data_IF_274520877700
#
_entry.id   IF_274520877700
#
_cell.length_a   1.000
_cell.length_b   1.000
_cell.length_c   1.000
_cell.angle_alpha   90.00
_cell.angle_beta   90.00
_cell.angle_gamma   90.00
#
_symmetry.space_group_name_H-M   'P 1'
#
loop_
_entity.id
_entity.type
_entity.pdbx_description
1 polymer ?
#
# COMPACT_ATOMS: atom_id res chain seq x y z
N UNK A 1 -13.78 16.21 -17.04
CA UNK A 1 -13.93 16.07 -17.97
C UNK A 1 -14.33 14.19 -17.91
N UNK A 2 -14.23 13.60 -19.15
CA UNK A 2 -14.75 12.46 -19.29
C UNK A 2 -13.73 11.11 -18.48
N UNK A 3 -13.98 10.02 -17.94
CA UNK A 3 -13.11 9.63 -17.18
C UNK A 3 -12.04 8.82 -18.51
N UNK A 4 -10.85 8.46 -17.88
CA UNK A 4 -9.83 8.11 -18.76
C UNK A 4 -9.81 6.47 -17.98
N UNK A 5 -9.92 6.06 -17.23
CA UNK A 5 -10.11 4.94 -16.95
C UNK A 5 -11.78 4.48 -15.96
N UNK A 6 -12.12 3.74 -15.66
CA UNK A 6 -13.44 3.05 -15.33
C UNK A 6 -13.34 3.33 -13.75
N UNK A 7 -11.90 3.74 -13.04
CA UNK A 7 -11.80 4.08 -11.54
C UNK A 7 -11.53 5.31 -11.63
N UNK A 8 -12.03 6.25 -11.03
CA UNK A 8 -11.61 7.75 -10.46
C UNK A 8 -10.71 7.77 -9.97
N UNK A 9 -10.45 7.03 -9.14
CA UNK A 9 -8.74 6.42 -8.28
C UNK A 9 -7.47 7.07 -9.02
N UNK A 10 -7.43 6.00 -9.83
CA UNK A 10 -6.43 6.08 -11.13
C UNK A 10 -6.33 7.44 -11.79
N UNK A 11 -8.08 7.71 -12.35
CA UNK A 11 -8.11 8.92 -13.44
C UNK A 11 -7.81 10.22 -12.32
N UNK A 12 -7.39 10.87 -10.72
CA UNK A 12 -6.96 11.42 -10.04
C UNK A 12 -6.11 11.46 -10.07
N UNK A 13 -4.71 10.59 -10.20
CA UNK A 13 -3.44 10.60 -10.50
C UNK A 13 -2.64 10.54 -11.56
N UNK A 14 -3.79 10.63 -12.85
CA UNK A 14 -3.07 10.59 -14.41
C UNK A 14 -3.55 11.94 -14.72
N UNK A 15 -2.42 12.75 -15.73
CA UNK A 15 -2.03 14.07 -15.72
C UNK A 15 -2.99 14.05 -16.97
N UNK A 16 -3.24 13.15 -18.05
CA UNK A 16 -4.20 13.15 -18.63
C UNK A 16 -4.03 11.66 -19.54
N UNK A 17 -4.92 11.26 -20.47
CA UNK A 17 -5.02 10.53 -21.43
C UNK A 17 -3.56 10.21 -22.23
N UNK A 18 -3.17 11.12 -23.26
CA UNK A 18 -2.73 11.31 -23.58
C UNK A 18 -0.70 12.14 -23.11
N UNK A 19 -1.05 12.04 -21.70
CA UNK A 19 0.67 12.67 -20.97
C UNK A 19 1.53 11.65 -20.82
N UNK A 20 1.99 11.08 -21.41
CA UNK A 20 2.95 9.57 -21.76
C UNK A 20 3.59 9.62 -22.45
N UNK A 21 4.99 8.98 -22.56
CA UNK A 21 5.90 9.09 -23.41
C UNK A 21 5.66 8.34 -24.64
N UNK A 22 4.86 7.48 -24.69
CA UNK A 22 4.13 7.56 -26.18
C UNK A 22 2.93 7.35 -26.14
N UNK A 23 2.21 8.61 -26.55
CA UNK A 23 1.07 8.90 -26.60
C UNK A 23 0.29 7.83 -27.50
N UNK A 24 0.87 7.25 -28.45
CA UNK A 24 -0.08 6.50 -29.57
C UNK A 24 -1.01 5.78 -28.64
N UNK A 25 -0.30 5.08 -27.92
CA UNK A 25 -1.73 3.58 -27.26
C UNK A 25 -0.91 3.33 -25.76
N UNK A 26 -1.49 3.81 -24.81
CA UNK A 26 -1.82 3.27 -23.53
C UNK A 26 -1.45 1.73 -23.54
N UNK A 27 -0.63 1.18 -22.27
CA UNK A 27 -0.24 -0.21 -22.07
C UNK A 27 0.86 -0.88 -23.22
N UNK A 28 1.25 -0.13 -23.63
CA UNK A 28 2.70 -0.26 -24.42
C UNK A 28 4.29 -0.55 -24.01
N UNK A 29 4.65 -1.51 -24.33
CA UNK A 29 6.16 -0.99 -23.92
C UNK A 29 7.17 0.38 -24.17
N UNK A 30 7.58 0.88 -23.40
CA UNK A 30 8.67 2.11 -23.83
C UNK A 30 9.86 1.95 -23.65
N UNK A 31 10.79 2.02 -24.64
CA UNK A 31 12.02 2.20 -23.70
C UNK A 31 12.40 4.07 -23.77
N UNK A 32 13.09 4.17 -22.90
CA UNK A 32 13.53 5.96 -22.51
C UNK A 32 15.12 5.82 -21.84
N UNK A 33 15.47 6.57 -22.67
CA UNK A 33 16.91 7.40 -22.16
C UNK A 33 17.09 8.08 -20.97
N UNK A 34 18.03 8.00 -20.05
CA UNK A 34 17.92 9.30 -19.05
C UNK A 34 19.36 9.57 -18.82
N UNK A 35 19.80 11.08 -18.04
CA UNK A 35 21.04 11.25 -18.14
C UNK A 35 21.24 12.30 -17.01
N UNK A 36 22.67 12.32 -16.06
CA UNK A 36 22.48 13.43 -14.62
C UNK A 36 22.98 14.56 -15.93
N UNK A 37 22.19 16.13 -16.11
CA UNK A 37 22.82 16.78 -16.39
C UNK A 37 24.23 17.19 -15.84
N UNK A 38 24.87 17.85 -16.51
CA UNK A 38 26.17 18.16 -17.12
C UNK A 38 26.25 19.66 -16.86
N UNK A 39 25.33 20.19 -17.05
CA UNK A 39 24.99 21.60 -17.24
C UNK A 39 24.33 22.27 -17.23
N UNK A 40 23.49 22.95 -17.36
CA UNK A 40 22.23 23.75 -17.54
C UNK A 40 22.04 23.42 -18.60
N UNK A 41 20.87 23.05 -19.40
CA UNK A 41 20.01 23.09 -20.49
C UNK A 41 19.94 23.84 -21.24
N UNK A 42 20.89 23.86 -22.62
CA UNK A 42 20.75 25.80 -23.12
C UNK A 42 18.77 26.09 -23.47
N UNK A 43 18.06 24.93 -23.41
CA UNK A 43 16.52 25.43 -23.69
C UNK A 43 15.94 25.69 -22.30
N UNK A 44 16.46 25.36 -20.95
CA UNK A 44 15.98 25.47 -19.80
C UNK A 44 15.75 26.95 -19.31
N UNK A 45 14.70 27.39 -18.67
CA UNK A 45 14.25 28.81 -18.01
C UNK A 45 15.70 29.21 -17.23
N UNK A 46 16.65 30.46 -17.61
CA UNK A 46 17.73 30.60 -16.83
C UNK A 46 17.09 31.26 -15.24
N UNK A 47 15.96 31.61 -15.31
CA UNK A 47 15.26 32.51 -13.94
C UNK A 47 14.68 31.27 -13.17
N UNK A 48 14.14 30.10 -13.62
CA UNK A 48 13.65 29.16 -13.15
C UNK A 48 14.79 28.12 -12.71
N UNK A 49 14.94 27.08 -13.69
CA UNK A 49 15.49 26.41 -14.01
C UNK A 49 17.31 26.04 -13.85
N UNK A 50 17.36 27.40 -13.82
CA UNK A 50 18.85 27.84 -13.62
C UNK A 50 19.35 28.70 -12.40
N UNK A 51 17.95 29.21 -11.64
CA UNK A 51 18.69 28.92 -10.70
C UNK A 51 19.30 28.24 -9.67
N UNK A 52 20.53 28.92 -9.36
CA UNK A 52 21.88 28.03 -8.71
C UNK A 52 21.88 26.36 -8.66
N UNK A 53 21.56 26.35 -10.12
CA UNK A 53 22.08 25.19 -10.78
C UNK A 53 23.11 24.15 -10.30
N UNK A 54 22.77 22.94 -9.71
CA UNK A 54 23.98 22.32 -9.70
C UNK A 54 23.66 20.96 -10.09
N UNK A 55 24.80 19.90 -10.58
CA UNK A 55 24.28 18.61 -10.55
C UNK A 55 24.06 17.72 -9.79
N UNK A 56 23.37 16.73 -9.79
CA UNK A 56 23.31 15.76 -8.57
C UNK A 56 24.53 15.56 -8.00
N UNK A 57 24.23 14.80 -6.94
CA UNK A 57 25.11 14.31 -6.02
C UNK A 57 25.68 12.65 -6.03
N UNK A 58 26.50 11.96 -5.72
CA UNK A 58 26.39 10.41 -6.04
C UNK A 58 25.52 9.78 -5.58
N UNK A 59 24.68 10.25 -3.87
CA UNK A 59 23.36 9.80 -3.55
C UNK A 59 22.34 10.14 -4.10
N UNK A 60 22.29 10.87 -4.61
CA UNK A 60 21.25 11.15 -5.29
C UNK A 60 21.35 10.36 -6.83
N UNK A 61 22.31 10.05 -8.00
CA UNK A 61 22.45 9.33 -8.66
C UNK A 61 22.26 8.09 -8.58
N UNK A 62 22.56 7.58 -6.91
CA UNK A 62 22.51 5.84 -6.70
C UNK A 62 21.09 5.85 -6.85
N UNK A 63 20.08 6.88 -5.70
CA UNK A 63 18.62 6.48 -5.62
C UNK A 63 18.23 6.50 -6.88
N UNK A 64 18.24 7.82 -7.95
CA UNK A 64 17.46 7.46 -9.28
C UNK A 64 17.83 6.24 -9.74
N UNK A 65 19.15 5.83 -9.90
CA UNK A 65 19.23 4.44 -10.48
C UNK A 65 18.18 3.38 -9.85
N UNK A 66 18.27 3.42 -8.42
CA UNK A 66 17.29 2.09 -7.83
C UNK A 66 16.29 2.51 -8.03
N UNK A 67 15.32 3.31 -7.92
CA UNK A 67 14.25 3.72 -8.70
C UNK A 67 13.92 3.41 -9.51
N UNK A 68 14.26 3.92 -10.70
CA UNK A 68 14.46 3.58 -11.73
C UNK A 68 14.21 2.05 -12.47
N UNK A 69 15.03 1.52 -11.85
CA UNK A 69 15.69 -0.06 -12.04
C UNK A 69 14.38 -0.97 -11.13
N UNK A 70 13.78 -0.76 -10.17
CA UNK A 70 12.66 -0.89 -9.38
C UNK A 70 10.99 -0.59 -10.31
N UNK A 71 11.13 0.66 -10.95
CA UNK A 71 10.08 0.58 -11.80
C UNK A 71 10.34 0.09 -13.35
N UNK A 72 11.41 -0.18 -13.51
CA UNK A 72 11.76 -1.37 -14.80
C UNK A 72 11.32 -2.81 -14.48
N UNK A 73 11.49 -3.17 -13.76
CA UNK A 73 11.00 -3.99 -12.90
C UNK A 73 9.18 -4.44 -12.76
N UNK A 74 9.06 -3.25 -12.36
CA UNK A 74 7.32 -3.21 -12.38
C UNK A 74 6.60 -3.35 -13.39
N UNK A 75 7.29 -2.48 -14.98
CA UNK A 75 6.36 -1.95 -15.66
C UNK A 75 7.09 -2.30 -17.22
N UNK A 76 6.26 -2.10 -17.81
CA UNK A 76 6.80 -2.27 -19.36
C UNK A 76 7.46 -1.28 -19.71
N UNK A 77 8.57 -0.75 -19.01
CA UNK A 77 9.62 0.70 -19.16
C UNK A 77 11.20 -0.31 -19.28
N UNK A 78 11.59 0.07 -20.08
CA UNK A 78 13.15 -0.21 -19.97
C UNK A 78 13.97 1.75 -19.76
N UNK A 79 14.73 1.45 -18.93
CA UNK A 79 15.21 3.05 -18.82
C UNK A 79 17.07 2.75 -19.07
N UNK A 80 17.85 3.14 -20.15
CA UNK A 80 19.30 3.50 -20.43
C UNK A 80 19.71 5.00 -20.10
N UNK A 81 20.89 4.77 -19.04
CA UNK A 81 21.13 5.34 -18.67
C UNK A 81 22.64 6.18 -20.12
N UNK A 82 22.86 7.20 -20.38
CA UNK A 82 23.61 8.14 -21.03
C UNK A 82 24.17 9.49 -21.02
N UNK A 83 25.33 9.15 -21.37
CA UNK A 83 26.31 10.47 -20.84
C UNK A 83 25.30 11.86 -21.55
N UNK A 84 25.40 12.75 -20.77
CA UNK A 84 24.75 14.09 -20.40
C UNK A 84 26.42 15.23 -21.58
N UNK A 85 25.42 15.34 -22.50
CA UNK A 85 26.08 16.53 -22.84
C UNK A 85 24.99 17.54 -23.66
N UNK A 86 25.62 19.05 -24.59
CA UNK A 86 24.80 20.03 -24.99
C UNK A 86 23.95 19.12 -26.35
N UNK A 87 24.77 17.95 -26.75
CA UNK A 87 24.76 17.43 -28.42
C UNK A 87 23.42 15.92 -27.93
N UNK A 88 23.92 15.56 -26.83
CA UNK A 88 23.44 14.31 -27.03
C UNK A 88 22.97 14.53 -24.84
N UNK A 89 21.81 13.89 -24.70
CA UNK A 89 21.07 13.82 -23.40
C UNK A 89 19.80 13.09 -23.62
N UNK A 90 19.46 12.42 -22.31
CA UNK A 90 18.21 11.43 -21.81
C UNK A 90 17.26 12.57 -22.06
N UNK A 91 16.23 11.67 -22.30
CA UNK A 91 14.55 11.80 -22.04
C UNK A 91 13.99 12.23 -21.23
N UNK A 92 15.10 11.25 -19.87
CA UNK A 92 14.43 12.06 -18.51
C UNK A 92 16.08 12.70 -18.26
N UNK A 93 16.01 13.64 -17.57
CA UNK A 93 17.13 14.54 -17.56
C UNK A 93 17.06 14.87 -15.58
N UNK A 94 17.98 14.75 -14.94
CA UNK A 94 18.17 14.77 -13.62
C UNK A 94 19.16 16.25 -13.25
N UNK A 95 18.40 17.20 -12.37
CA UNK A 95 19.32 17.98 -11.65
C UNK A 95 19.33 18.48 -10.42
N UNK A 96 19.78 19.56 -10.37
CA UNK A 96 18.97 20.67 -8.94
C UNK A 96 19.12 21.70 -9.08
N UNK A 97 18.54 22.58 -8.10
CA UNK A 97 18.51 24.12 -8.46
C UNK A 97 18.16 24.50 -7.32
N UNK A 98 17.90 25.98 -6.71
CA UNK A 98 17.39 26.45 -5.56
C UNK A 98 15.45 26.68 -6.14
N UNK A 99 15.17 26.11 -4.98
CA UNK A 99 13.68 26.65 -5.35
C UNK A 99 13.19 27.55 -3.49
N UNK A 100 12.50 28.35 -3.49
CA UNK A 100 11.66 28.92 -2.41
C UNK A 100 10.64 27.78 -1.26
N UNK A 101 10.23 27.05 -2.54
CA UNK A 101 8.51 26.66 -1.66
C UNK A 101 8.19 25.29 -2.31
N UNK A 102 9.17 24.17 -2.87
CA UNK A 102 8.87 23.20 -2.95
C UNK A 102 10.38 22.20 -2.44
N UNK A 103 9.76 20.99 -2.42
CA UNK A 103 11.43 19.75 -2.75
C UNK A 103 11.73 19.56 -3.98
N UNK A 104 10.92 19.10 -5.03
CA UNK A 104 11.86 19.38 -6.63
C UNK A 104 10.72 19.89 -7.43
N UNK A 105 10.62 20.06 -8.34
CA UNK A 105 9.63 19.97 -9.68
C UNK A 105 10.29 18.77 -10.81
N UNK A 106 9.23 18.51 -11.79
CA UNK A 106 9.29 18.02 -12.82
C UNK A 106 8.50 18.05 -13.97
N UNK A 107 9.08 18.13 -15.09
CA UNK A 107 8.00 18.24 -16.40
C UNK A 107 7.91 17.40 -16.85
N UNK A 108 6.28 17.21 -17.17
CA UNK A 108 5.40 15.93 -17.78
C UNK A 108 6.13 15.29 -18.93
N UNK A 109 5.94 14.03 -19.39
CA UNK A 109 5.65 14.00 -20.72
C UNK A 109 5.07 14.23 -21.84
N UNK A 110 5.16 15.73 -21.59
CA UNK A 110 4.19 16.29 -22.83
C UNK A 110 5.12 16.91 -23.80
N UNK A 111 5.21 16.25 -25.31
CA UNK A 111 6.03 16.82 -25.82
C UNK A 111 5.84 17.93 -26.72
N UNK A 112 4.24 18.70 -26.21
CA UNK A 112 4.05 19.92 -26.99
C UNK A 112 4.84 21.21 -25.84
N UNK A 113 5.66 20.69 -24.55
CA UNK A 113 6.67 21.76 -24.13
C UNK A 113 8.03 21.69 -24.41
N UNK A 114 8.47 20.46 -25.51
CA UNK A 114 9.46 20.91 -25.84
C UNK A 114 10.90 19.95 -25.92
N UNK A 115 11.93 20.62 -25.58
CA UNK A 115 13.41 19.43 -24.67
C UNK A 115 13.30 19.62 -22.95
N UNK A 116 12.06 20.40 -22.75
CA UNK A 116 12.14 19.93 -21.00
C UNK A 116 10.97 19.00 -20.39
N UNK A 117 10.36 18.10 -21.72
CA UNK A 117 9.26 17.02 -21.21
C UNK A 117 10.69 15.87 -20.56
N UNK A 118 10.33 15.75 -19.37
CA UNK A 118 11.44 14.63 -18.79
C UNK A 118 12.32 15.58 -17.38
N UNK A 119 12.56 16.79 -17.61
CA UNK A 119 12.98 17.23 -17.17
C UNK A 119 13.11 17.05 -15.13
N UNK A 120 13.72 16.98 -14.26
CA UNK A 120 13.57 17.20 -13.04
C UNK A 120 14.89 17.48 -12.12
N UNK A 121 14.16 18.76 -11.51
CA UNK A 121 14.90 19.52 -10.52
C UNK A 121 14.73 19.41 -8.74
N UNK A 122 15.77 18.72 -7.98
CA UNK A 122 15.56 18.80 -7.03
C UNK A 122 16.37 19.70 -6.09
N UNK A 123 15.62 20.33 -5.05
CA UNK A 123 15.31 21.69 -4.16
C UNK A 123 17.11 21.70 -3.15
N UNK A 124 17.99 22.46 -4.17
CA UNK A 124 19.31 22.40 -3.34
C UNK A 124 19.15 23.78 -2.12
N UNK A 125 18.35 24.19 -2.50
CA UNK A 125 18.62 25.86 -1.25
C UNK A 125 19.11 25.19 -0.21
N UNK A 126 19.89 25.97 0.49
CA UNK A 126 20.29 25.51 1.93
C UNK A 126 19.46 25.38 3.46
N UNK A 127 18.19 25.67 2.79
CA UNK A 127 16.92 25.40 3.96
C UNK A 127 16.66 24.05 3.48
N UNK A 128 16.70 23.69 2.21
CA UNK A 128 16.00 22.76 1.44
C UNK A 128 17.20 21.49 2.12
N UNK A 129 18.32 20.99 2.73
CA UNK A 129 19.04 20.26 3.14
C UNK A 129 19.16 18.38 2.88
N UNK A 130 18.07 18.67 3.28
CA UNK A 130 17.26 17.06 3.67
C UNK A 130 16.87 16.38 2.26
N UNK A 131 16.31 17.19 1.07
CA UNK A 131 16.15 17.10 -0.55
C UNK A 131 17.96 16.82 -0.79
N UNK A 132 18.99 16.72 -0.95
CA UNK A 132 19.77 16.47 -1.04
C UNK A 132 20.51 15.24 -0.11
N UNK A 133 20.30 15.06 0.64
CA UNK A 133 20.89 13.55 1.69
C UNK A 133 20.05 12.69 1.37
N UNK A 134 19.78 12.26 0.37
CA UNK A 134 19.27 10.79 0.19
C UNK A 134 19.31 9.28 0.55
N UNK A 135 18.94 9.52 0.96
CA UNK A 135 19.01 7.86 2.41
C UNK A 135 17.25 7.16 1.95
N UNK A 136 17.22 5.44 1.51
CA UNK A 136 16.32 4.91 1.17
C UNK A 136 15.38 5.19 2.76
N UNK A 137 14.03 5.57 2.89
CA UNK A 137 13.02 5.87 3.96
C UNK A 137 13.53 7.13 4.40
N UNK A 138 14.08 8.07 3.38
CA UNK A 138 14.13 9.74 4.28
C UNK A 138 13.26 10.43 3.15
N UNK A 139 12.31 11.81 3.62
CA UNK A 139 11.89 12.49 2.64
C UNK A 139 12.51 12.78 1.44
N UNK A 140 13.93 12.82 1.40
CA UNK A 140 14.62 13.22 0.13
C UNK A 140 14.37 12.00 -0.89
N UNK A 141 13.99 10.76 -0.06
CA UNK A 141 13.98 9.75 -1.49
C UNK A 141 12.21 9.20 -1.62
N UNK A 142 11.66 9.62 -0.77
CA UNK A 142 9.85 10.12 -0.87
C UNK A 142 9.88 10.78 -2.25
N UNK A 143 10.71 11.64 -1.90
CA UNK A 143 10.40 13.24 -3.43
C UNK A 143 10.87 12.98 -4.35
N UNK A 144 12.60 12.34 -4.69
CA UNK A 144 12.21 11.70 -6.20
C UNK A 144 11.53 10.78 -6.70
N UNK A 145 10.68 9.69 -5.51
CA UNK A 145 9.93 8.59 -6.78
C UNK A 145 8.64 9.77 -6.79
N UNK A 146 8.16 10.82 -6.29
CA UNK A 146 7.13 11.63 -6.46
C UNK A 146 7.95 12.38 -8.07
N UNK A 147 9.03 13.47 -8.09
CA UNK A 147 9.52 13.79 -9.51
C UNK A 147 9.40 12.99 -10.16
N UNK A 148 9.58 12.01 -10.66
CA UNK A 148 9.63 10.72 -11.28
C UNK A 148 8.41 10.38 -11.83
N UNK A 149 7.35 10.37 -10.81
CA UNK A 149 5.84 9.99 -11.16
C UNK A 149 5.44 11.09 -12.24
N UNK A 150 5.70 12.37 -11.76
CA UNK A 150 5.67 13.26 -12.69
C UNK A 150 6.40 13.54 -14.01
N UNK A 151 7.47 12.60 -14.41
CA UNK A 151 7.97 12.61 -15.89
C UNK A 151 7.55 11.11 -16.61
N UNK A 152 6.54 10.70 -15.59
CA UNK A 152 5.85 9.30 -16.33
C UNK A 152 4.50 9.38 -16.34
N UNK A 153 4.15 10.81 -16.08
CA UNK A 153 2.72 11.19 -16.59
C UNK A 153 1.68 11.18 -15.20
N UNK A 154 1.83 11.09 -14.18
CA UNK A 154 1.22 11.28 -12.83
C UNK A 154 1.20 12.75 -12.34
N UNK A 155 0.28 13.14 -12.23
CA UNK A 155 -0.75 14.13 -11.38
C UNK A 155 -0.84 14.31 -9.60
N UNK A 156 -0.73 15.32 -9.35
CA UNK A 156 -1.37 15.65 -7.53
C UNK A 156 -2.79 15.05 -8.00
N UNK A 157 -2.97 14.20 -6.81
CA UNK A 157 -4.38 13.64 -6.79
C UNK A 157 -5.67 14.89 -6.41
N UNK A 158 -4.88 15.86 -5.54
CA UNK A 158 -5.81 16.62 -4.72
C UNK A 158 -6.34 18.28 -5.73
N UNK A 159 -7.33 19.00 -4.95
CA UNK A 159 -6.92 20.15 -5.52
C UNK A 159 -6.52 21.54 -5.15
N UNK A 160 -4.58 21.12 -5.33
CA UNK A 160 -4.26 21.84 -3.96
C UNK A 160 -3.70 23.31 -4.70
N UNK A 161 -4.48 23.77 -5.97
CA UNK A 161 -3.69 25.23 -7.00
C UNK A 161 -2.05 24.89 -6.88
N UNK A 162 -1.97 23.95 -6.94
CA UNK A 162 -0.22 23.95 -7.37
C UNK A 162 -0.05 24.44 -8.73
N UNK A 163 0.33 26.12 -8.97
CA UNK A 163 0.60 26.87 -9.88
C UNK A 163 2.08 26.56 -10.68
N UNK A 164 2.85 25.79 -9.97
CA UNK A 164 3.55 25.29 -9.94
C UNK A 164 4.73 25.03 -11.69
N UNK A 165 3.75 24.62 -12.21
CA UNK A 165 3.82 23.85 -13.60
C UNK A 165 3.04 24.07 -14.39
N UNK A 166 2.49 24.74 -15.12
CA UNK A 166 1.54 24.85 -16.04
C UNK A 166 0.33 24.20 -16.41
N UNK A 167 -0.55 23.98 -15.97
CA UNK A 167 -2.04 23.47 -16.61
C UNK A 167 -2.96 22.25 -15.57
N UNK A 168 -2.57 22.24 -14.82
CA UNK A 168 -3.16 20.98 -14.10
C UNK A 168 -4.04 21.90 -12.53
N UNK A 169 -4.24 23.10 -12.20
CA UNK A 169 -4.74 23.32 -11.29
C UNK A 169 -6.39 23.35 -11.31
N UNK A 170 -6.76 22.49 -12.17
CA UNK A 170 -8.60 23.21 -12.57
C UNK A 170 -9.35 21.95 -13.21
N UNK A 171 -8.69 20.26 -13.53
CA UNK A 171 -8.60 19.20 -13.57
C UNK A 171 -9.25 18.09 -12.88
N UNK A 172 -10.02 17.76 -12.44
CA UNK A 172 -10.37 16.66 -11.80
C UNK A 172 -10.42 15.73 -12.79
N UNK A 173 -10.76 14.19 -12.35
CA UNK A 173 -11.24 13.74 -10.97
C UNK A 173 -10.31 14.16 -9.72
N UNK A 174 -10.63 14.59 -8.57
CA UNK A 174 -9.99 14.69 -7.35
C UNK A 174 -9.90 13.87 -5.78
N UNK A 175 -8.72 13.25 -5.22
CA UNK A 175 -9.38 12.44 -4.38
C UNK A 175 -9.52 13.62 -3.61
N UNK A 176 -10.54 13.34 -2.53
CA UNK A 176 -10.98 13.70 -1.11
C UNK A 176 -10.91 12.79 0.15
N UNK A 177 -10.99 13.63 1.44
CA UNK A 177 -10.76 13.73 2.60
C UNK A 177 -9.72 12.40 2.60
N UNK A 178 -10.00 11.39 3.01
CA UNK A 178 -9.07 10.34 3.52
C UNK A 178 -7.69 9.46 2.46
N UNK A 179 -8.79 9.70 1.23
CA UNK A 179 -8.00 9.45 -0.03
C UNK A 179 -6.75 10.32 -0.45
N UNK A 180 -7.38 11.43 -0.14
CA UNK A 180 -6.25 12.27 -0.65
C UNK A 180 -4.91 12.27 0.56
N UNK A 181 -4.21 11.39 0.47
CA UNK A 181 -3.13 11.43 1.23
C UNK A 181 -2.12 10.56 0.84
N UNK A 182 -0.50 10.11 1.23
CA UNK A 182 0.23 9.84 0.56
C UNK A 182 0.57 8.20 1.09
N UNK A 183 -0.95 7.72 2.23
CA UNK A 183 -0.95 6.59 1.67
C UNK A 183 -1.64 5.95 0.67
N UNK A 184 -2.18 5.98 -0.30
CA UNK A 184 -2.99 6.20 -1.24
C UNK A 184 -2.43 6.32 -2.86
N UNK A 185 -1.42 7.96 -2.64
CA UNK A 185 -1.19 8.32 -3.49
C UNK A 185 0.15 8.60 -3.11
N UNK A 186 1.70 8.61 -3.32
CA UNK A 186 2.49 9.78 -3.46
C UNK A 186 3.13 11.01 -4.16
N UNK A 187 1.77 11.13 -5.18
CA UNK A 187 1.52 12.24 -5.57
C UNK A 187 0.71 13.27 -4.54
N UNK A 188 0.12 13.04 -3.66
CA UNK A 188 -0.83 13.56 -2.48
C UNK A 188 0.37 14.61 -1.71
N UNK A 189 0.00 15.82 -1.55
CA UNK A 189 0.37 17.05 -0.22
C UNK A 189 -0.11 16.62 1.32
N UNK A 190 -0.64 15.66 1.15
CA UNK A 190 -1.45 15.19 2.34
C UNK A 190 -0.75 14.21 2.80
N UNK A 191 0.65 14.71 4.21
CA UNK A 191 1.07 13.71 4.53
C UNK A 191 1.06 12.61 5.56
N UNK A 192 1.65 11.72 5.23
CA UNK A 192 1.11 10.23 6.39
C UNK A 192 1.16 10.43 7.88
N UNK A 193 0.28 10.43 8.60
CA UNK A 193 0.72 10.56 10.17
C UNK A 193 2.02 9.76 10.68
N UNK A 194 2.61 10.70 11.59
CA UNK A 194 3.66 10.45 12.29
C UNK A 194 5.24 10.32 11.31
N UNK A 195 4.35 11.11 10.58
CA UNK A 195 5.97 11.54 9.46
C UNK A 195 6.82 10.32 9.07
N UNK A 196 6.32 9.39 8.82
CA UNK A 196 6.57 8.35 7.93
C UNK A 196 6.84 9.10 6.55
N UNK A 197 7.98 8.11 6.10
CA UNK A 197 8.26 8.02 4.43
C UNK A 197 7.85 7.25 3.60
N UNK A 198 7.49 7.34 2.65
CA UNK A 198 7.25 5.98 1.49
C UNK A 198 8.81 6.18 0.51
N UNK A 199 8.49 4.72 0.57
CA UNK A 199 9.88 4.12 0.00
C UNK A 199 9.44 3.52 -1.47
N UNK A 200 8.59 3.43 -1.76
CA UNK A 200 7.75 2.96 -3.30
C UNK A 200 6.61 3.66 -3.39
N UNK A 201 5.82 3.41 -4.66
CA UNK A 201 4.90 3.84 -5.41
C UNK A 201 3.62 3.77 -4.40
N UNK A 202 2.50 4.74 -4.06
CA UNK A 202 1.58 3.78 -3.43
C UNK A 202 0.30 2.93 -4.19
N UNK A 203 -0.66 2.41 -3.94
CA UNK A 203 -1.92 1.46 -4.59
C UNK A 203 -2.02 2.37 -5.96
N UNK A 204 -2.59 3.53 -5.88
CA UNK A 204 -3.42 4.37 -6.92
C UNK A 204 -2.23 4.97 -8.07
N UNK A 205 -1.20 5.42 -7.22
CA UNK A 205 -0.04 5.72 -8.55
C UNK A 205 0.31 4.54 -9.01
N UNK A 206 0.42 2.93 -8.61
CA UNK A 206 0.93 2.06 -9.23
C UNK A 206 -0.02 1.49 -10.43
N UNK A 207 -1.35 1.70 -9.84
CA UNK A 207 -2.56 1.12 -11.00
C UNK A 207 -2.43 2.47 -12.04
N UNK A 208 -2.36 3.46 -11.73
CA UNK A 208 -2.05 4.77 -12.73
C UNK A 208 -1.01 4.24 -13.98
N UNK A 209 0.41 4.07 -13.42
CA UNK A 209 1.70 3.90 -14.14
C UNK A 209 1.00 2.64 -15.00
N UNK A 210 0.25 1.56 -14.09
CA UNK A 210 -0.27 0.09 -15.00
C UNK A 210 -1.09 0.66 -16.34
N UNK A 211 -1.25 1.49 -16.12
CA UNK A 211 -3.00 2.04 -17.16
C UNK A 211 -1.74 2.08 -18.22
N UNK A 212 -1.11 3.38 -17.78
CA UNK A 212 0.14 3.96 -18.88
C UNK A 212 0.81 3.34 -19.53
N UNK A 213 1.83 2.23 -18.86
CA UNK A 213 2.34 1.43 -19.59
C UNK A 213 2.61 -0.19 -19.21
N UNK A 214 1.66 -0.79 -19.04
CA UNK A 214 1.48 -2.13 -18.69
C UNK A 214 2.12 -3.01 -17.18
N UNK A 215 1.57 -3.44 -16.82
CA UNK A 215 2.06 -3.76 -15.28
C UNK A 215 2.94 -5.53 -15.89
N UNK A 216 3.74 -5.95 -15.22
CA UNK A 216 4.77 -7.01 -15.21
C UNK A 216 3.78 -7.67 -14.15
N UNK A 217 3.83 -8.82 -14.03
CA UNK A 217 3.30 -10.04 -13.21
C UNK A 217 4.84 -9.98 -12.18
N UNK A 218 4.46 -9.42 -11.00
CA UNK A 218 4.97 -9.79 -9.79
C UNK A 218 4.73 -10.92 -8.76
N UNK A 219 5.65 -11.17 -8.36
CA UNK A 219 5.30 -12.15 -7.24
C UNK A 219 4.22 -13.37 -7.48
N UNK A 220 4.40 -14.21 -8.53
CA UNK A 220 3.77 -15.19 -8.81
C UNK A 220 3.38 -16.61 -8.47
N UNK A 221 4.25 -16.58 -7.24
CA UNK A 221 4.59 -17.79 -7.21
C UNK A 221 4.27 -17.62 -5.18
N UNK A 222 4.35 -18.86 -4.72
CA UNK A 222 4.47 -18.82 -2.98
C UNK A 222 5.06 -17.70 -2.52
N UNK A 223 4.36 -16.68 -1.85
CA UNK A 223 5.34 -15.66 -1.24
C UNK A 223 5.27 -15.53 0.18
N UNK A 224 6.50 -15.20 1.09
CA UNK A 224 6.36 -15.13 2.40
C UNK A 224 6.73 -13.40 2.54
N UNK A 225 6.18 -12.68 2.87
CA UNK A 225 6.71 -11.25 3.44
C UNK A 225 7.19 -11.13 4.66
N UNK A 226 8.09 -11.43 5.36
CA UNK A 226 8.55 -10.97 6.62
C UNK A 226 8.82 -9.30 6.85
N UNK A 227 7.77 -9.48 7.80
CA UNK A 227 7.91 -8.29 8.71
C UNK A 227 8.66 -7.51 10.14
N UNK A 228 9.32 -7.19 9.76
CA UNK A 228 10.21 -7.01 11.58
C UNK A 228 9.74 -5.98 11.97
N UNK A 229 10.36 -5.32 13.81
CA UNK A 229 10.36 -3.94 13.97
C UNK A 229 10.49 -2.65 13.03
N UNK A 230 11.80 -2.69 12.29
CA UNK A 230 12.24 -1.80 11.38
C UNK A 230 11.55 -1.57 10.20
N UNK A 231 9.89 -2.71 9.97
CA UNK A 231 9.14 -2.24 8.83
C UNK A 231 7.76 -0.85 9.18
N UNK A 232 7.91 -0.78 10.94
CA UNK A 232 7.51 0.63 10.98
C UNK A 232 8.04 1.71 10.80
N UNK A 233 9.43 2.03 10.22
CA UNK A 233 9.76 2.92 10.31
C UNK A 233 9.53 3.66 8.31
N UNK A 234 8.83 2.94 7.67
CA UNK A 234 8.63 4.00 6.35
C UNK A 234 7.38 3.31 6.09
N UNK A 235 6.21 4.14 5.20
CA UNK A 235 5.51 3.65 4.68
C UNK A 235 5.40 2.92 3.38
N UNK A 236 5.18 1.45 3.06
CA UNK A 236 5.09 0.72 1.95
C UNK A 236 4.07 0.03 1.17
N UNK A 237 3.89 -0.62 0.07
CA UNK A 237 2.82 -1.19 -0.60
C UNK A 237 3.84 -2.35 -0.78
N UNK A 238 2.67 -3.60 -1.05
CA UNK A 238 2.98 -4.69 -1.42
C UNK A 238 2.31 -5.09 -2.60
N UNK A 239 2.92 -5.58 -3.44
CA UNK A 239 2.56 -6.00 -4.59
C UNK A 239 2.42 -7.19 -5.32
N UNK A 240 1.24 -8.19 -5.74
CA UNK A 240 1.70 -9.62 -5.11
C UNK A 240 0.33 -10.25 -6.75
N UNK A 241 0.52 -10.60 -7.64
CA UNK A 241 -0.13 -11.01 -8.30
C UNK A 241 -0.26 -12.80 -8.84
N UNK A 242 0.13 -13.38 -7.63
CA UNK A 242 -0.67 -14.62 -7.06
C UNK A 242 0.16 -16.02 -6.73
N UNK A 243 -0.54 -16.67 -6.46
CA UNK A 243 0.41 -17.78 -5.42
C UNK A 243 -0.61 -17.76 -4.34
N UNK A 244 -0.07 -18.82 -2.97
CA UNK A 244 -0.73 -18.41 -1.66
C UNK A 244 0.14 -18.03 -0.74
N UNK A 245 0.24 -16.56 -0.49
CA UNK A 245 0.82 -15.72 0.22
C UNK A 245 0.47 -15.35 1.72
N UNK A 246 1.84 -15.06 2.60
CA UNK A 246 1.33 -14.83 3.69
C UNK A 246 2.43 -13.00 4.29
N UNK A 247 1.39 -13.00 4.69
CA UNK A 247 1.80 -11.50 5.63
C UNK A 247 2.79 -12.40 7.28
N UNK A 248 3.93 -12.14 7.18
CA UNK A 248 4.20 -12.79 8.34
C UNK A 248 5.26 -11.70 9.66
N UNK A 249 4.15 -11.69 9.99
CA UNK A 249 4.90 -10.59 11.60
C UNK A 249 5.24 -11.76 12.99
N UNK A 250 5.43 -12.71 12.82
CA UNK A 250 6.26 -13.51 13.69
C UNK A 250 7.43 -13.50 14.56
N UNK A 251 8.00 -12.25 13.90
CA UNK A 251 9.58 -11.79 14.61
C UNK A 251 9.28 -10.19 15.51
N UNK A 252 7.60 -10.26 15.38
CA UNK A 252 7.66 -8.87 16.01
C UNK A 252 6.92 -9.03 17.28
N UNK A 253 7.48 -7.73 18.49
CA UNK A 253 6.69 -8.33 19.85
C UNK A 253 5.66 -7.32 20.07
N UNK A 254 5.65 -6.06 19.12
CA UNK A 254 4.90 -5.25 19.94
C UNK A 254 3.23 -5.49 18.92
N UNK A 255 2.16 -5.05 19.31
CA UNK A 255 0.93 -5.57 18.80
C UNK A 255 1.02 -4.81 17.33
N UNK A 256 0.37 -5.71 16.09
CA UNK A 256 0.58 -5.67 14.93
C UNK A 256 -1.23 -5.72 14.26
N UNK A 257 -1.84 -5.19 13.26
CA UNK A 257 -2.74 -5.04 12.45
C UNK A 257 -2.25 -5.34 11.69
N UNK A 258 -2.75 -6.79 11.12
CA UNK A 258 -2.56 -7.32 9.43
C UNK A 258 -3.68 -7.43 8.87
N UNK A 259 -3.78 -6.39 7.47
CA UNK A 259 -5.29 -6.55 7.09
C UNK A 259 -5.07 -6.86 5.46
N UNK A 260 -5.38 -7.79 5.10
CA UNK A 260 -5.44 -8.97 3.68
C UNK A 260 -6.60 -8.24 2.89
N UNK A 261 -7.02 -7.31 2.74
CA UNK A 261 -7.80 -6.67 2.28
C UNK A 261 -6.80 -5.60 1.49
N UNK A 262 -7.13 -5.57 0.29
CA UNK A 262 -6.54 -4.27 -0.24
C UNK A 262 -6.73 -2.81 -0.44
N UNK A 263 -6.24 -2.16 -0.73
CA UNK A 263 -5.85 -0.69 -0.29
C UNK A 263 -7.20 -0.05 -0.40
N UNK A 264 -7.76 0.66 0.73
CA UNK A 264 -9.02 1.15 1.05
C UNK A 264 -8.99 1.60 2.25
N UNK A 265 -9.49 2.64 2.48
CA UNK A 265 -9.50 3.05 3.72
C UNK A 265 -10.33 2.58 4.46
N UNK A 266 -9.37 2.46 5.76
CA UNK A 266 -9.60 1.33 6.86
C UNK A 266 -9.47 -0.16 6.87
N UNK A 267 -9.07 -0.48 5.57
CA UNK A 267 -7.90 -1.49 5.27
C UNK A 267 -6.57 -1.37 5.31
N UNK A 268 -5.56 -0.93 5.93
CA UNK A 268 -4.33 -0.35 5.80
C UNK A 268 -4.08 -1.38 6.89
N UNK A 269 -2.68 -1.68 6.80
CA UNK A 269 -2.21 -2.94 7.79
C UNK A 269 -0.84 -1.54 9.07
N UNK A 270 -0.73 -2.22 9.89
CA UNK A 270 0.29 -1.20 11.19
C UNK A 270 1.04 -2.08 11.48
N UNK A 271 2.31 -2.02 11.67
CA UNK A 271 3.51 -3.03 11.30
C UNK A 271 4.84 -2.07 12.15
N UNK A 272 4.88 -3.25 12.75
CA UNK A 272 6.28 -2.29 13.59
C UNK A 272 6.72 -1.25 14.76
N UNK A 273 7.87 -0.57 14.71
CA UNK A 273 8.34 0.78 15.55
C UNK A 273 8.30 1.82 14.85
N UNK A 274 7.54 3.00 14.38
CA UNK A 274 8.51 4.28 14.32
C UNK A 274 9.91 4.49 14.89
N UNK A 275 10.41 5.75 14.15
CA UNK A 275 11.92 5.98 14.50
C UNK A 275 11.82 6.24 16.03
N UNK A 276 10.97 6.62 16.75
CA UNK A 276 10.63 7.22 18.14
C UNK A 276 10.25 6.32 18.74
N UNK A 277 10.30 4.74 18.56
CA UNK A 277 9.49 3.65 19.24
C UNK A 277 8.31 3.50 19.45
N UNK A 278 7.23 4.25 18.82
CA UNK A 278 5.62 4.69 19.48
C UNK A 278 5.80 3.41 18.06
N UNK A 279 4.58 2.40 18.19
CA UNK A 279 3.54 1.53 17.25
C UNK A 279 3.20 2.23 15.91
N UNK A 280 3.63 2.06 14.62
CA UNK A 280 3.16 2.27 13.50
C UNK A 280 1.85 2.19 12.96
N UNK A 281 1.34 3.29 12.41
CA UNK A 281 -0.15 2.86 12.13
C UNK A 281 -0.18 3.25 10.49
N UNK A 282 -1.04 2.48 10.18
CA UNK A 282 -1.26 2.50 8.80
C UNK A 282 0.14 2.56 7.75
N UNK A 283 1.06 2.22 7.92
CA UNK A 283 2.36 1.91 7.25
C UNK A 283 2.25 0.95 6.23
N UNK A 284 1.53 -0.11 5.80
CA UNK A 284 1.55 -1.02 4.93
C UNK A 284 0.17 -1.23 4.39
N UNK A 285 0.29 -1.54 3.08
CA UNK A 285 -0.95 -1.25 2.09
C UNK A 285 -0.67 -2.43 1.12
N UNK A 286 -1.84 -3.00 0.72
CA UNK A 286 -1.75 -4.45 -0.33
C UNK A 286 -2.01 -3.12 -1.75
N UNK A 287 -1.30 -3.53 -2.88
CA UNK A 287 -2.22 -2.91 -4.00
C UNK A 287 -3.55 -3.92 -4.47
N UNK A 288 -4.10 -2.92 -5.25
CA UNK A 288 -5.31 -2.91 -5.39
C UNK A 288 -6.23 -4.47 -5.93
N UNK A 289 -4.57 -5.14 -6.72
CA UNK A 289 -5.26 -6.29 -7.45
C UNK A 289 -4.48 -7.35 -6.70
N UNK A 290 -3.82 -6.93 -5.58
CA UNK A 290 -3.20 -7.98 -4.47
C UNK A 290 -4.11 -8.46 -4.09
N UNK A 291 -2.99 -10.59 -3.69
CA UNK A 291 -4.31 -11.27 -2.99
C UNK A 291 -3.72 -11.54 -1.86
N UNK A 292 -3.32 -11.56 -0.43
CA UNK A 292 -2.78 -12.38 0.54
C UNK A 292 -3.66 -13.35 1.37
N UNK A 293 -3.40 -14.78 1.27
CA UNK A 293 -3.97 -15.58 1.76
C UNK A 293 -3.91 -15.80 3.33
N UNK A 294 -2.61 -15.41 3.66
CA UNK A 294 -2.10 -15.83 5.22
C UNK A 294 -1.87 -14.88 5.54
N UNK A 295 -2.08 -14.73 7.38
CA UNK A 295 -1.71 -13.56 8.00
C UNK A 295 -1.20 -14.22 9.51
N UNK A 296 0.47 -13.96 9.68
CA UNK A 296 0.93 -14.76 11.16
C UNK A 296 1.32 -13.63 12.04
N UNK A 297 0.76 -13.12 12.96
CA UNK A 297 0.95 -12.30 14.15
C UNK A 297 2.12 -12.55 14.86
N UNK A 298 2.34 -11.41 15.28
CA UNK A 298 3.96 -11.81 16.44
C UNK A 298 3.82 -12.36 18.22
N UNK A 299 4.18 -11.65 19.15
CA UNK A 299 4.15 -12.22 20.57
C UNK A 299 3.21 -11.17 20.86
N UNK A 300 2.59 -9.99 20.36
CA UNK A 300 1.46 -8.94 20.88
C UNK A 300 0.39 -9.31 20.72
N UNK A 301 -0.15 -8.54 21.68
CA UNK A 301 -2.19 -8.79 20.90
C UNK A 301 -2.46 -7.90 19.98
N UNK A 302 -2.76 -8.82 19.03
CA UNK A 302 -2.61 -8.80 17.47
C UNK A 302 -4.28 -8.66 16.58
N UNK A 303 -4.43 -8.17 15.57
CA UNK A 303 -5.45 -7.91 15.32
C UNK A 303 -5.19 -8.50 13.63
N UNK A 304 -5.59 -9.69 13.32
CA UNK A 304 -5.47 -10.30 11.78
C UNK A 304 -6.99 -10.31 11.14
N UNK A 305 -6.95 -9.60 9.89
CA UNK A 305 -8.26 -9.28 9.19
C UNK A 305 -8.21 -10.07 8.07
N UNK A 306 -8.93 -11.13 7.45
CA UNK A 306 -8.86 -11.79 6.48
C UNK A 306 -9.39 -10.71 5.23
N UNK A 307 -9.46 -11.56 4.00
CA UNK A 307 -10.57 -10.95 2.96
C UNK A 307 -11.50 -11.75 2.60
N UNK A 308 -12.06 -11.84 1.01
CA UNK A 308 -13.15 -12.74 0.57
C UNK A 308 -12.66 -14.36 -0.07
N UNK A 309 -11.32 -14.11 0.26
CA UNK A 309 -10.91 -15.47 -0.27
C UNK A 309 -10.58 -16.71 1.61
N UNK A 310 -10.62 -17.88 1.20
CA UNK A 310 -10.35 -18.80 2.44
C UNK A 310 -9.21 -17.83 2.99
N UNK A 311 -9.53 -18.04 4.19
CA UNK A 311 -7.60 -17.19 4.97
C UNK A 311 -7.43 -18.15 5.87
N UNK A 312 -5.71 -18.22 6.43
CA UNK A 312 -5.74 -19.05 7.37
C UNK A 312 -4.74 -17.70 8.30
N UNK A 313 -5.59 -17.65 9.22
CA UNK A 313 -4.95 -15.97 10.51
C UNK A 313 -4.45 -17.07 11.69
N UNK A 314 -3.23 -17.07 12.34
CA UNK A 314 -2.54 -17.80 13.23
C UNK A 314 -2.26 -16.33 14.01
N UNK A 315 -2.39 -16.12 15.34
CA UNK A 315 -2.33 -15.16 16.45
C UNK A 315 -0.74 -15.13 16.68
N UNK A 316 -0.35 -16.35 17.40
CA UNK A 316 0.83 -16.72 18.03
C UNK A 316 0.39 -16.69 19.44
N UNK A 317 1.25 -15.67 20.09
CA UNK A 317 1.30 -15.09 21.15
C UNK A 317 0.10 -13.72 21.81
N UNK A 318 -0.53 -13.51 22.69
CA UNK A 318 -1.09 -12.24 23.29
C UNK A 318 -2.52 -13.01 23.22
N UNK A 319 -3.00 -11.96 23.21
CA UNK A 319 -5.11 -11.81 23.46
C UNK A 319 -5.37 -11.30 22.01
N UNK A 320 -5.18 -12.10 21.27
CA UNK A 320 -5.38 -11.65 19.59
C UNK A 320 -7.12 -11.58 18.82
N UNK A 321 -7.41 -10.55 18.17
CA UNK A 321 -8.75 -11.22 17.30
C UNK A 321 -8.07 -10.74 15.87
N UNK A 322 -8.75 -12.18 16.14
CA UNK A 322 -8.75 -13.01 14.30
C UNK A 322 -10.60 -12.74 13.56
N UNK A 323 -10.27 -12.28 12.40
CA UNK A 323 -11.40 -11.68 11.87
C UNK A 323 -11.74 -12.49 10.69
N UNK A 324 -12.20 -13.34 9.77
CA UNK A 324 -12.22 -14.02 8.52
C UNK A 324 -12.86 -13.42 7.57
N UNK A 325 -13.62 -13.35 7.74
CA UNK A 325 -14.75 -12.14 6.66
C UNK A 325 -15.35 -13.72 5.69
N UNK A 326 -15.20 -13.45 4.50
CA UNK A 326 -16.03 -14.79 3.46
C UNK A 326 -14.89 -15.77 3.68
N UNK A 327 -15.51 -16.69 2.95
CA UNK A 327 -14.63 -17.99 2.38
C UNK A 327 -14.71 -18.74 3.37
N UNK A 328 -14.02 -19.74 3.45
CA UNK A 328 -13.72 -20.70 4.46
C UNK A 328 -12.36 -20.36 5.42
N UNK A 329 -12.41 -20.02 6.22
CA UNK A 329 -11.27 -19.73 7.32
C UNK A 329 -10.91 -20.41 8.15
N UNK A 330 -9.40 -20.47 8.13
CA UNK A 330 -8.94 -21.66 9.26
C UNK A 330 -8.22 -20.07 10.46
N UNK A 331 -8.44 -20.43 11.45
CA UNK A 331 -7.99 -19.48 12.38
C UNK A 331 -7.29 -20.11 13.56
N UNK A 332 -6.36 -19.96 14.15
CA UNK A 332 -5.56 -20.42 15.18
C UNK A 332 -5.05 -19.12 16.22
N UNK A 333 -5.29 -19.32 17.47
CA UNK A 333 -5.60 -18.16 18.17
C UNK A 333 -3.82 -18.04 18.97
N UNK A 334 -3.61 -19.24 19.75
CA UNK A 334 -2.45 -19.30 20.05
C UNK A 334 -2.32 -19.42 21.49
N UNK A 335 -1.74 -18.61 22.25
CA UNK A 335 -1.64 -18.62 23.65
C UNK A 335 -2.09 -17.15 24.11
N UNK A 336 -3.34 -17.25 24.97
CA UNK A 336 -3.59 -16.05 25.34
C UNK A 336 -5.44 -16.34 25.57
N UNK A 337 -5.59 -15.31 25.51
CA UNK A 337 -7.38 -14.92 25.27
C UNK A 337 -7.88 -14.42 23.86
N UNK A 338 -8.20 -15.25 23.16
CA UNK A 338 -8.66 -14.88 21.85
C UNK A 338 -10.28 -14.49 21.92
N UNK A 339 -10.15 -13.98 20.50
CA UNK A 339 -11.27 -13.68 19.95
C UNK A 339 -11.32 -13.81 18.46
N UNK A 340 -11.71 -14.99 18.29
CA UNK A 340 -12.66 -15.56 16.93
C UNK A 340 -13.56 -14.67 16.10
N UNK A 341 -13.35 -13.47 16.04
CA UNK A 341 -14.05 -13.10 15.14
C UNK A 341 -15.10 -13.37 13.62
N UNK A 342 -16.68 -13.18 14.12
CA UNK A 342 -17.45 -13.70 12.68
C UNK A 342 -17.86 -11.94 12.42
N UNK A 343 -17.86 -11.59 11.35
CA UNK A 343 -17.80 -10.35 10.85
C UNK A 343 -18.91 -10.36 9.28
N UNK A 344 -19.13 -11.80 8.71
CA UNK A 344 -19.64 -11.79 7.15
C UNK A 344 -20.07 -13.55 7.58
N UNK A 345 -20.87 -13.64 6.15
CA UNK A 345 -21.05 -14.89 6.40
C UNK A 345 -20.15 -16.04 5.71
N UNK A 346 -19.33 -17.00 6.28
CA UNK A 346 -18.84 -17.87 5.95
C UNK A 346 -18.40 -18.67 6.73
N UNK A 347 -17.84 -19.82 6.17
CA UNK A 347 -17.38 -20.73 7.30
C UNK A 347 -16.28 -20.72 7.88
N UNK A 348 -16.30 -21.14 9.69
CA UNK A 348 -15.40 -20.64 10.26
C UNK A 348 -14.76 -21.78 10.68
N UNK A 349 -12.98 -22.37 10.82
CA UNK A 349 -12.75 -23.23 11.63
C UNK A 349 -11.57 -22.54 12.24
N UNK A 350 -11.93 -22.63 13.69
CA UNK A 350 -11.57 -22.65 15.17
C UNK A 350 -10.16 -23.89 15.42
N UNK A 351 -9.38 -23.98 15.02
CA UNK A 351 -8.46 -24.88 15.55
C UNK A 351 -7.99 -25.03 16.52
N UNK A 352 -7.91 -24.31 17.54
CA UNK A 352 -7.53 -24.06 18.67
C UNK A 352 -8.18 -23.50 20.43
N UNK A 353 -9.14 -23.59 19.88
CA UNK A 353 -10.46 -22.86 20.70
C UNK A 353 -10.39 -23.09 21.94
N UNK A 354 -10.11 -22.47 23.10
CA UNK A 354 -10.30 -22.78 24.60
C UNK A 354 -11.60 -22.38 24.77
N UNK A 355 -12.79 -23.35 25.24
CA UNK A 355 -13.68 -22.80 26.20
C UNK A 355 -13.49 -22.07 27.34
N UNK A 356 -13.92 -20.94 27.79
CA UNK A 356 -14.43 -20.11 28.78
C UNK A 356 -12.70 -19.67 28.85
N UNK A 357 -11.86 -19.45 27.63
CA UNK A 357 -11.09 -18.61 28.10
C UNK A 357 -10.93 -17.58 26.43
N UNK A 358 -11.33 -18.20 25.72
CA UNK A 358 -11.13 -17.52 24.36
C UNK A 358 -13.09 -17.37 24.03
N UNK A 359 -13.30 -16.49 22.90
CA UNK A 359 -14.46 -15.80 22.74
C UNK A 359 -14.94 -15.81 21.10
N UNK A 360 -16.21 -16.29 20.74
CA UNK A 360 -16.15 -15.68 19.88
C UNK A 360 -17.15 -14.69 19.51
N UNK A 361 -16.55 -13.62 18.88
CA UNK A 361 -17.16 -12.31 18.50
C UNK A 361 -18.12 -12.00 17.29
N UNK A 362 -19.39 -11.89 17.26
CA UNK A 362 -20.13 -11.93 16.48
C UNK A 362 -19.76 -10.03 16.05
N UNK A 363 -19.60 -9.67 15.14
CA UNK A 363 -19.64 -8.31 14.32
C UNK A 363 -21.32 -7.41 15.08
N UNK A 364 -21.27 -6.44 15.31
CA UNK A 364 -22.93 -6.05 15.88
C UNK A 364 -23.12 -5.55 14.05
N UNK A 365 -21.97 -4.86 13.13
CA UNK A 365 -22.77 -4.90 12.02
C UNK A 365 -23.60 -5.59 11.12
N UNK A 366 -23.60 -7.14 11.34
CA UNK A 366 -24.61 -8.09 11.67
C UNK A 366 -25.91 -8.32 11.72
N UNK A 367 -26.36 -6.73 12.44
CA UNK A 367 -27.55 -6.34 13.10
C UNK A 367 -27.68 -7.20 14.13
N UNK A 368 -26.60 -8.25 14.89
CA UNK A 368 -26.97 -9.49 15.81
C UNK A 368 -26.10 -8.63 17.38
N UNK A 369 -26.80 -8.39 18.29
CA UNK A 369 -26.37 -7.47 19.36
C UNK A 369 -26.50 -8.40 20.36
N UNK A 370 -27.07 -10.11 20.46
CA UNK A 370 -27.20 -10.52 21.81
C UNK A 370 -27.59 -12.10 21.32
N UNK A 371 -27.51 -13.10 21.95
CA UNK A 371 -27.69 -14.41 22.21
C UNK A 371 -29.00 -14.54 21.74
N UNK A 372 -30.11 -13.83 22.16
CA UNK A 372 -31.07 -14.31 21.92
C UNK A 372 -31.95 -14.22 20.24
N UNK A 373 -30.73 -13.18 19.75
CA UNK A 373 -31.31 -12.52 18.03
C UNK A 373 -30.56 -13.50 17.49
N UNK A 374 -29.28 -13.94 17.74
CA UNK A 374 -28.35 -15.37 17.13
C UNK A 374 -29.35 -16.35 17.23
N UNK A 375 -29.77 -17.02 18.02
CA UNK A 375 -30.01 -18.02 18.51
C UNK A 375 -31.14 -18.64 17.02
N UNK A 376 -31.97 -17.91 16.73
CA UNK A 376 -32.37 -18.53 15.72
C UNK A 376 -32.28 -18.91 14.34
N UNK A 377 -31.17 -18.07 13.93
CA UNK A 377 -30.36 -18.72 13.31
C UNK A 377 -29.50 -19.92 13.47
N UNK A 378 -29.26 -20.20 14.55
CA UNK A 378 -28.59 -21.45 14.83
C UNK A 378 -29.40 -22.44 14.34
N UNK A 379 -29.16 -23.54 13.42
CA UNK A 379 -30.13 -24.90 12.88
C UNK A 379 -29.89 -26.12 13.07
N UNK A 380 -28.63 -26.03 13.58
CA UNK A 380 -28.30 -27.85 13.80
C UNK A 380 -26.56 -27.19 14.64
N UNK A 381 -26.33 -28.39 15.50
CA UNK A 381 -24.85 -28.32 15.93
C UNK A 381 -24.83 -30.21 15.98
N UNK A 382 -24.00 -30.34 15.20
CA UNK A 382 -23.06 -32.05 15.06
C UNK A 382 -21.96 -32.03 16.06
N UNK A 383 -21.74 -33.15 16.64
CA UNK A 383 -21.25 -33.42 17.53
C UNK A 383 -20.11 -34.89 17.34
N UNK A 384 -19.89 -34.94 15.93
CA UNK A 384 -18.81 -36.02 15.61
C UNK A 384 -18.12 -36.23 15.97
N UNK A 385 -17.12 -37.34 16.24
CA UNK A 385 -15.69 -37.19 16.68
C UNK A 385 -15.42 -36.13 17.95
N UNK A 386 -14.78 -35.51 17.75
CA UNK A 386 -13.96 -34.52 18.68
C UNK A 386 -14.36 -33.01 18.39
N UNK A 387 -14.81 -32.74 17.45
CA UNK A 387 -15.18 -31.86 16.85
C UNK A 387 -16.20 -31.49 17.43
N UNK A 388 -16.98 -30.17 17.32
CA UNK A 388 -18.57 -29.48 17.35
C UNK A 388 -18.48 -28.43 15.96
N UNK A 389 -19.72 -28.95 15.36
CA UNK A 389 -20.37 -27.71 14.24
C UNK A 389 -21.11 -27.46 14.43
N UNK A 390 -21.31 -25.75 14.79
CA UNK A 390 -22.66 -25.32 14.80
C UNK A 390 -23.04 -24.70 12.90
N UNK A 391 -24.36 -24.98 12.84
CA UNK A 391 -25.20 -25.05 11.30
C UNK A 391 -25.50 -23.35 11.20
N UNK A 392 -25.62 -22.80 10.55
CA UNK A 392 -26.69 -21.87 10.46
C UNK A 392 -27.54 -21.61 9.53
N UNK A 393 -28.46 -20.78 9.24
CA UNK A 393 -29.83 -20.42 8.33
C UNK A 393 -28.95 -21.18 6.69
N UNK A 394 -29.75 -22.34 6.36
CA UNK A 394 -29.75 -22.04 4.87
C UNK A 394 -28.47 -22.62 4.36
N UNK A 395 -27.63 -23.81 5.50
CA UNK A 395 -26.36 -23.89 5.25
C UNK A 395 -25.45 -22.92 4.66
N UNK A 396 -25.65 -21.90 4.75
CA UNK A 396 -24.09 -20.53 3.87
C UNK A 396 -23.59 -20.71 4.81
N UNK A 397 -23.04 -20.97 6.23
CA UNK A 397 -22.34 -20.55 7.11
C UNK A 397 -22.36 -21.69 8.17
N UNK A 398 -20.74 -22.13 8.62
CA UNK A 398 -20.33 -22.66 9.66
C UNK A 398 -19.63 -22.49 10.71
N UNK A 399 -19.50 -22.77 11.68
CA UNK A 399 -18.40 -22.89 12.43
C UNK A 399 -18.10 -24.28 13.37
N UNK A 400 -16.72 -24.68 12.73
CA UNK A 400 -16.25 -25.56 13.30
C UNK A 400 -15.10 -25.24 14.38
N UNK A 401 -15.58 -25.88 15.68
CA UNK A 401 -14.36 -26.13 16.88
C UNK A 401 -13.72 -27.49 16.90
N UNK A 402 -12.16 -28.00 16.58
CA UNK A 402 -11.32 -28.69 16.59
C UNK A 402 -11.13 -29.00 17.93
N UNK A 403 -11.41 -30.40 18.02
CA UNK A 403 -11.17 -30.84 19.42
C UNK A 403 -11.76 -30.65 20.78
N UNK A 404 -12.52 -29.17 20.31
CA UNK A 404 -13.06 -29.08 21.24
C UNK A 404 -13.69 -29.58 22.44
N UNK A 405 -14.24 -31.01 22.16
CA UNK A 405 -14.98 -31.70 23.10
C UNK A 405 -14.13 -32.60 23.82
N UNK A 406 -12.59 -32.60 23.86
CA UNK A 406 -12.16 -33.25 24.48
C UNK A 406 -11.15 -32.11 26.32
N UNK A 407 -11.96 -30.88 25.78
CA UNK A 407 -11.69 -29.90 26.51
C UNK A 407 -11.77 -30.06 28.43
N UNK A 408 -11.54 -30.06 28.85
CA UNK A 408 -11.88 -30.14 30.15
C UNK A 408 -13.19 -28.84 30.77
N UNK A 409 -13.49 -27.94 29.95
CA UNK A 409 -14.10 -26.67 29.98
C UNK A 409 -15.25 -26.84 28.84
N UNK A 410 -17.02 -27.09 29.13
CA UNK A 410 -17.51 -27.36 27.85
C UNK A 410 -17.61 -25.82 27.12
N UNK A 411 -17.99 -25.74 26.11
CA UNK A 411 -18.74 -24.65 25.12
C UNK A 411 -19.73 -23.83 25.68
N UNK A 412 -20.25 -22.38 26.16
CA UNK A 412 -20.87 -21.93 26.40
C UNK A 412 -21.74 -20.63 26.21
N UNK A 413 -22.80 -20.33 26.65
CA UNK A 413 -23.26 -18.95 26.11
C UNK A 413 -22.33 -17.77 26.32
N UNK A 414 -21.33 -17.80 27.32
CA UNK A 414 -20.15 -17.17 28.19
C UNK A 414 -19.35 -16.70 27.10
N UNK A 415 -19.02 -17.78 26.31
CA UNK A 415 -17.95 -17.77 25.29
C UNK A 415 -18.28 -17.37 24.33
N UNK A 416 -19.79 -16.25 24.14
CA UNK A 416 -19.83 -15.34 22.89
C UNK A 416 -19.91 -14.31 23.18
N UNK A 417 -19.77 -13.20 23.00
CA UNK A 417 -19.65 -11.64 22.58
C UNK A 417 -20.50 -11.31 21.05
N UNK A 418 -20.88 -9.92 21.68
CA UNK A 418 -21.45 -8.96 20.01
C UNK A 418 -20.50 -7.54 20.74
N UNK A 419 -19.82 -7.08 19.11
CA UNK A 419 -19.36 -6.50 19.44
C UNK A 419 -18.61 -6.10 17.99
N UNK A 420 -18.17 -4.64 18.00
CA UNK A 420 -17.35 -4.20 16.69
C UNK A 420 -16.16 -4.90 16.49
N UNK A 421 -15.65 -5.32 15.72
CA UNK A 421 -15.11 -6.59 14.83
C UNK A 421 -13.67 -5.74 14.23
#
# INVERSE_FOLDING_TARGET
MPSITDDYRIDAVLAGSDIRWDPAEAGKPVGLTYSFMSALPVYADPAQDGNHFSTMTDAQKIAVREILTTLSSQFDITFTEITDSTQSYGQLRFGNNAQTTTAGYAYYPDKSIGDNAGDLYINNAPEASQTTHVVYGTNAYSTLIHEIGHTLGLKHPGNYNAAASGGDANEGPFLTGVEDSELYSIMSYTPQNQGLERINLAPYDYAALSYLYNAKLLNTGDNSYALTEESGQVVQTIYDDGGNDTLDASEINTPVILNLNVAAPGTLSSVGLTPDGQPAENNLSLGLNTLIEHAIGGTGNDKLIGNSSSNTLIGNNGDDTLVGQLGTDTMIGGEGSDIFGISNVGNYIFQDFIPGVDKIGFDIQLGIQNFTQLSPYITGIDTQSEDVVVHFVGDVASITFVGVLQQSTALSVADVIFQAL
#
